data_IF_155503746130
#
_entry.id   IF_155503746130
#
_cell.length_a   1.000
_cell.length_b   1.000
_cell.length_c   1.000
_cell.angle_alpha   90.00
_cell.angle_beta   90.00
_cell.angle_gamma   90.00
#
_symmetry.space_group_name_H-M   'P 1'
#
loop_
_entity.id
_entity.type
_entity.pdbx_description
1 polymer ?
#
# COMPACT_ATOMS: atom_id res chain seq x y z
N UNK A 1 -69.22 -1.30 -60.33
CA UNK A 1 -67.94 -0.31 -60.71
C UNK A 1 -68.03 1.18 -60.45
N UNK A 2 -67.32 1.86 -59.61
CA UNK A 2 -65.98 1.37 -59.08
C UNK A 2 -65.67 1.27 -57.39
N UNK A 3 -64.72 0.72 -57.25
CA UNK A 3 -64.02 0.40 -56.17
C UNK A 3 -63.85 1.58 -54.69
N UNK A 4 -64.32 1.72 -53.85
CA UNK A 4 -64.29 2.27 -52.92
C UNK A 4 -62.73 1.83 -52.38
N UNK A 5 -61.61 1.84 -51.93
CA UNK A 5 -60.46 1.49 -51.33
C UNK A 5 -59.78 2.40 -50.33
N UNK A 6 -60.31 2.72 -49.10
CA UNK A 6 -60.10 3.43 -48.13
C UNK A 6 -59.03 2.35 -47.65
N UNK A 7 -57.86 3.16 -47.25
CA UNK A 7 -56.44 3.22 -46.55
C UNK A 7 -56.46 3.34 -45.12
N UNK A 8 -56.63 1.82 -44.43
CA UNK A 8 -56.66 2.13 -42.79
C UNK A 8 -55.17 2.85 -42.27
N UNK A 9 -54.94 3.76 -42.01
CA UNK A 9 -53.96 4.48 -41.18
C UNK A 9 -53.64 4.27 -39.46
N UNK A 10 -53.17 3.17 -39.28
CA UNK A 10 -52.90 2.66 -38.06
C UNK A 10 -52.70 3.70 -36.96
N UNK A 11 -53.78 3.89 -35.97
CA UNK A 11 -53.20 4.87 -35.11
C UNK A 11 -52.33 4.08 -33.95
N UNK A 12 -50.58 4.08 -33.89
CA UNK A 12 -50.12 3.33 -32.85
C UNK A 12 -50.17 4.04 -31.86
N UNK A 13 -51.07 3.50 -30.97
CA UNK A 13 -50.85 3.72 -29.41
C UNK A 13 -49.86 2.45 -28.99
N UNK A 14 -49.01 2.97 -28.13
CA UNK A 14 -47.93 2.18 -27.27
C UNK A 14 -48.39 2.16 -25.77
N UNK A 15 -49.29 1.16 -25.90
CA UNK A 15 -49.78 0.70 -24.35
C UNK A 15 -48.50 0.23 -23.58
N UNK A 16 -48.44 0.69 -22.61
CA UNK A 16 -46.89 0.55 -21.20
C UNK A 16 -48.14 -0.99 -21.17
N UNK A 17 -47.40 -2.01 -21.60
CA UNK A 17 -47.41 -3.60 -21.08
C UNK A 17 -46.62 -3.48 -19.71
N UNK A 18 -46.77 -3.11 -18.09
CA UNK A 18 -45.66 -3.46 -17.44
C UNK A 18 -46.11 -5.55 -17.46
N UNK A 19 -44.95 -5.39 -17.42
CA UNK A 19 -44.71 -6.83 -17.22
C UNK A 19 -43.92 -6.95 -15.84
N UNK A 20 -44.77 -7.02 -14.65
CA UNK A 20 -44.44 -7.72 -13.47
C UNK A 20 -43.76 -9.07 -13.81
N UNK A 21 -42.38 -8.71 -13.99
CA UNK A 21 -41.28 -10.16 -13.69
C UNK A 21 -40.87 -10.21 -12.07
N UNK A 22 -41.65 -11.27 -11.38
CA UNK A 22 -41.14 -11.93 -10.49
C UNK A 22 -40.54 -13.03 -10.23
N UNK A 23 -39.11 -13.11 -10.14
CA UNK A 23 -38.00 -13.80 -10.46
C UNK A 23 -37.48 -13.36 -8.60
N UNK A 24 -36.92 -14.31 -7.89
CA UNK A 24 -36.56 -14.26 -6.52
C UNK A 24 -35.68 -13.96 -6.35
N UNK A 25 -35.01 -12.47 -6.09
CA UNK A 25 -33.84 -12.61 -5.55
C UNK A 25 -33.05 -13.93 -4.67
N UNK A 26 -32.77 -14.96 -5.34
CA UNK A 26 -31.79 -15.43 -4.48
C UNK A 26 -30.91 -14.61 -3.61
N UNK A 27 -31.21 -14.79 -2.09
CA UNK A 27 -29.68 -13.91 -1.30
C UNK A 27 -28.63 -15.00 -1.77
N UNK A 28 -27.77 -14.34 -2.56
CA UNK A 28 -26.65 -15.00 -2.85
C UNK A 28 -26.00 -15.71 -1.54
N UNK A 29 -25.85 -16.02 -0.51
CA UNK A 29 -24.87 -16.34 0.21
C UNK A 29 -23.77 -16.85 -0.52
N UNK A 30 -23.50 -16.04 -0.61
CA UNK A 30 -21.49 -16.39 -0.83
C UNK A 30 -20.65 -16.02 0.14
N UNK A 31 -20.12 -16.71 1.49
CA UNK A 31 -19.25 -16.79 1.76
C UNK A 31 -18.77 -15.54 1.56
N UNK A 32 -18.17 -14.13 2.19
CA UNK A 32 -17.58 -13.26 2.11
C UNK A 32 -16.46 -13.66 2.51
N UNK A 33 -15.40 -13.63 1.55
CA UNK A 33 -14.00 -14.18 1.52
C UNK A 33 -13.50 -13.15 2.75
N UNK A 34 -13.29 -13.76 3.92
CA UNK A 34 -12.66 -13.48 4.57
C UNK A 34 -11.40 -12.18 4.76
N UNK A 35 -11.01 -12.97 3.69
CA UNK A 35 -9.26 -12.18 3.24
C UNK A 35 -9.60 -10.79 2.57
N UNK A 36 -10.63 -10.41 2.26
CA UNK A 36 -10.79 -9.33 1.06
C UNK A 36 -10.74 -7.72 1.92
N UNK A 37 -10.57 -7.88 3.46
CA UNK A 37 -10.10 -6.98 4.29
C UNK A 37 -9.00 -6.47 3.97
N UNK A 38 -7.93 -7.27 3.90
CA UNK A 38 -6.78 -7.04 3.44
C UNK A 38 -6.21 -6.66 2.21
N UNK A 39 -7.31 -6.44 1.44
CA UNK A 39 -7.15 -6.82 -0.32
C UNK A 39 -7.77 -5.35 -0.83
N UNK A 40 -7.48 -4.67 0.00
CA UNK A 40 -8.51 -2.88 -0.70
C UNK A 40 -7.40 -2.15 -1.39
N UNK A 41 -7.75 -1.30 -1.61
CA UNK A 41 -6.72 0.00 -1.96
C UNK A 41 -6.41 0.51 -1.20
N UNK A 42 -4.93 1.02 -1.67
CA UNK A 42 -4.11 1.61 -0.55
C UNK A 42 -4.70 2.69 0.38
N UNK A 43 -4.00 2.62 1.58
CA UNK A 43 -4.40 3.65 2.18
C UNK A 43 -5.97 3.29 2.82
N UNK A 44 -7.32 2.77 3.04
CA UNK A 44 -8.33 2.16 3.14
C UNK A 44 -8.61 1.33 4.39
N UNK A 45 -6.85 1.07 5.39
CA UNK A 45 -6.97 0.33 6.44
C UNK A 45 -6.32 1.54 7.23
N UNK A 46 -5.98 2.85 6.83
CA UNK A 46 -4.92 4.25 7.90
C UNK A 46 -5.65 4.07 9.13
N UNK A 47 -6.97 4.28 9.51
CA UNK A 47 -7.88 4.26 10.84
C UNK A 47 -7.02 2.86 11.54
N UNK A 48 -7.55 1.80 10.27
CA UNK A 48 -7.42 0.79 11.38
C UNK A 48 -6.19 0.10 12.22
N UNK A 49 -5.06 1.33 11.20
CA UNK A 49 -3.51 0.92 11.84
C UNK A 49 -3.32 1.98 12.66
N UNK A 50 -3.65 3.13 13.06
CA UNK A 50 -3.56 4.41 13.75
C UNK A 50 -3.88 4.13 14.81
N UNK A 51 -4.90 4.19 15.13
CA UNK A 51 -6.31 3.91 16.22
C UNK A 51 -6.29 2.71 16.68
N UNK A 52 -6.64 2.39 17.76
CA UNK A 52 -7.03 0.90 18.26
C UNK A 52 -8.52 0.78 18.41
N UNK A 53 -9.54 1.59 17.59
CA UNK A 53 -10.90 1.36 17.94
C UNK A 53 -11.34 -0.29 17.24
N UNK A 54 -10.77 -0.67 16.10
CA UNK A 54 -11.33 -1.47 15.79
C UNK A 54 -9.92 -2.99 15.73
N UNK A 55 -8.84 -2.39 15.91
CA UNK A 55 -8.03 -3.62 16.17
C UNK A 55 -7.09 -3.11 17.19
N UNK A 56 -6.81 -3.72 18.43
CA UNK A 56 -5.92 -3.77 19.33
C UNK A 56 -4.24 -3.86 19.38
N UNK A 57 -4.34 -4.83 18.02
CA UNK A 57 -3.28 -5.89 18.26
C UNK A 57 -3.07 -5.33 16.46
N UNK A 58 -1.72 -6.17 16.34
CA UNK A 58 -1.34 -5.76 14.59
C UNK A 58 -0.27 -7.12 14.78
N UNK A 59 -0.63 -7.90 13.75
CA UNK A 59 0.65 -8.93 13.02
C UNK A 59 0.94 -9.04 11.63
N UNK A 60 2.32 -8.39 11.64
CA UNK A 60 3.08 -8.38 11.05
C UNK A 60 3.79 -9.18 10.01
N UNK A 61 3.39 -9.95 8.75
CA UNK A 61 3.46 -11.19 8.02
C UNK A 61 4.91 -10.49 7.10
N UNK A 62 6.60 -10.80 7.99
CA UNK A 62 7.62 -10.04 7.08
C UNK A 62 7.91 -11.61 6.56
N UNK A 63 7.22 -11.54 5.40
CA UNK A 63 7.85 -12.43 4.14
C UNK A 63 9.05 -12.02 3.27
N UNK A 64 9.70 -13.13 2.96
CA UNK A 64 11.47 -13.08 2.44
C UNK A 64 11.73 -14.07 1.58
N UNK A 65 12.20 -13.48 0.80
CA UNK A 65 12.99 -15.06 -0.25
C UNK A 65 14.20 -15.60 0.69
N UNK A 66 14.65 -16.78 0.40
CA UNK A 66 15.83 -17.13 1.04
C UNK A 66 17.16 -16.09 1.20
N UNK A 67 17.80 -15.80 2.47
CA UNK A 67 19.04 -14.63 2.01
C UNK A 67 18.43 -13.38 1.71
N UNK A 68 17.18 -12.68 1.98
CA UNK A 68 16.52 -11.81 1.90
C UNK A 68 15.94 -11.13 3.40
N UNK A 69 15.79 -12.00 3.93
CA UNK A 69 15.47 -11.91 5.24
C UNK A 69 15.88 -10.24 5.86
N UNK A 70 15.30 -9.31 6.16
CA UNK A 70 15.74 -7.89 6.33
C UNK A 70 16.18 -8.53 8.10
N UNK A 71 17.57 -7.28 8.34
CA UNK A 71 18.13 -7.94 9.50
C UNK A 71 17.52 -7.21 10.77
N UNK A 72 18.09 -8.28 12.07
CA UNK A 72 17.46 -8.36 13.48
C UNK A 72 17.15 -6.60 13.57
N UNK A 73 17.94 -5.88 13.57
CA UNK A 73 18.07 -4.34 13.73
C UNK A 73 17.22 -3.59 13.28
N UNK A 74 16.77 -4.04 11.28
CA UNK A 74 15.74 -2.95 10.88
C UNK A 74 14.68 -3.77 11.58
N UNK A 75 14.43 -5.09 12.19
CA UNK A 75 12.76 -5.56 12.60
C UNK A 75 12.98 -5.04 13.65
N UNK A 76 13.89 -4.68 14.91
CA UNK A 76 14.17 -3.65 16.22
C UNK A 76 13.45 -2.27 15.99
N UNK A 77 14.09 -1.42 14.84
CA UNK A 77 13.91 0.01 14.42
C UNK A 77 12.21 -0.30 13.70
N UNK A 78 11.48 -1.16 13.40
CA UNK A 78 10.17 -1.22 12.99
C UNK A 78 9.16 -1.58 13.80
N UNK A 79 9.94 -1.80 14.95
CA UNK A 79 9.20 -2.21 16.36
C UNK A 79 8.67 -0.79 16.90
N UNK A 80 10.19 -0.27 17.20
CA UNK A 80 9.95 1.08 17.85
C UNK A 80 9.37 2.34 17.22
N UNK A 81 9.53 2.18 16.01
CA UNK A 81 8.67 3.06 15.00
C UNK A 81 7.11 3.00 15.31
N UNK A 82 6.85 1.56 15.15
CA UNK A 82 5.25 1.28 15.49
C UNK A 82 4.48 1.75 17.06
N UNK A 83 5.51 1.49 17.66
CA UNK A 83 5.30 1.79 18.93
C UNK A 83 4.89 3.50 19.29
N UNK A 84 6.19 4.35 18.86
CA UNK A 84 5.89 5.71 18.41
C UNK A 84 4.72 6.20 17.98
N UNK A 85 4.50 5.68 16.72
CA UNK A 85 3.55 5.97 15.84
C UNK A 85 1.84 5.57 15.88
N UNK A 86 1.60 4.27 16.71
CA UNK A 86 0.46 3.86 16.56
C UNK A 86 -0.36 3.26 17.67
N UNK A 87 -1.79 3.61 17.99
CA UNK A 87 -1.95 3.05 19.00
C UNK A 87 -2.40 1.39 19.26
N UNK A 88 -1.89 0.44 19.62
CA UNK A 88 -2.09 -0.58 19.67
C UNK A 88 -1.84 -0.99 20.92
N UNK A 89 -2.65 -1.00 21.74
CA UNK A 89 -2.55 -1.84 23.11
C UNK A 89 -2.04 -3.02 23.69
N UNK A 90 -2.56 -4.12 22.85
CA UNK A 90 -2.08 -5.28 22.90
C UNK A 90 -0.65 -5.63 22.68
N UNK A 91 -0.02 -4.52 21.72
CA UNK A 91 0.78 -4.81 20.87
C UNK A 91 1.16 -5.02 19.42
N UNK A 92 2.21 -5.31 18.95
CA UNK A 92 2.72 -5.78 17.30
C UNK A 92 3.82 -6.94 17.69
N UNK A 93 3.28 -7.90 16.70
CA UNK A 93 3.97 -9.20 16.79
C UNK A 93 4.36 -9.11 15.19
N UNK A 94 5.66 -10.15 15.18
CA UNK A 94 5.83 -10.45 14.07
C UNK A 94 6.45 -11.90 14.10
N UNK A 95 5.34 -11.92 12.76
CA UNK A 95 5.40 -14.06 11.81
C UNK A 95 6.66 -13.59 10.45
N UNK A 96 7.45 -14.75 10.45
CA UNK A 96 8.04 -15.16 9.51
C UNK A 96 7.99 -15.15 8.74
N UNK A 97 7.66 -15.35 6.98
CA UNK A 97 7.26 -16.31 6.19
C UNK A 97 8.34 -16.23 5.16
N UNK A 98 9.29 -17.50 4.77
CA UNK A 98 9.95 -17.87 3.49
C UNK A 98 8.99 -17.74 2.29
N UNK A 99 9.52 -17.34 1.41
CA UNK A 99 8.92 -17.39 -0.08
C UNK A 99 10.22 -18.18 -0.76
N UNK A 100 9.44 -19.02 -1.91
CA UNK A 100 9.86 -19.07 -2.86
C UNK A 100 10.58 -18.12 -3.65
N UNK A 101 11.95 -18.71 -4.10
CA UNK A 101 12.54 -17.31 -5.54
C UNK A 101 11.89 -17.84 -6.61
N UNK A 102 11.64 -16.44 -7.08
CA UNK A 102 11.58 -16.40 -8.41
C UNK A 102 12.56 -16.38 -9.47
N UNK A 103 12.15 -16.70 -11.09
CA UNK A 103 13.32 -16.72 -11.86
C UNK A 103 12.69 -15.51 -13.05
N UNK A 104 11.99 -14.59 -12.83
CA UNK A 104 11.73 -13.93 -13.40
C UNK A 104 12.46 -12.58 -13.70
N UNK A 105 13.66 -12.23 -13.28
CA UNK A 105 14.49 -11.07 -13.14
C UNK A 105 14.05 -9.84 -12.71
N UNK A 106 12.81 -8.72 -12.83
CA UNK A 106 12.07 -8.02 -12.10
C UNK A 106 10.97 -8.54 -11.61
N UNK A 107 10.36 -7.82 -11.25
CA UNK A 107 8.83 -7.96 -10.26
C UNK A 107 7.90 -6.99 -10.81
N UNK A 108 6.84 -7.11 -11.97
CA UNK A 108 5.69 -6.24 -11.72
C UNK A 108 4.58 -6.24 -11.07
N UNK A 109 3.63 -5.61 -11.02
CA UNK A 109 2.71 -5.31 -9.80
C UNK A 109 1.30 -6.87 -9.50
N UNK A 110 1.49 -7.38 -11.01
CA UNK A 110 0.39 -8.57 -10.93
C UNK A 110 1.39 -9.79 -10.45
N UNK A 111 2.38 -9.97 -10.82
CA UNK A 111 3.60 -10.78 -10.10
C UNK A 111 4.12 -10.92 -8.45
N UNK A 112 4.01 -9.72 -8.25
CA UNK A 112 4.16 -9.58 -6.47
C UNK A 112 3.07 -9.85 -5.69
N UNK A 113 1.64 -9.47 -6.72
CA UNK A 113 0.39 -9.73 -5.98
C UNK A 113 -0.11 -11.21 -6.53
N UNK A 114 0.41 -11.79 -7.04
CA UNK A 114 0.31 -13.31 -6.98
C UNK A 114 1.19 -13.96 -6.04
N UNK A 115 2.41 -13.44 -5.66
CA UNK A 115 2.81 -14.46 -4.90
C UNK A 115 2.65 -14.16 -3.20
N UNK A 116 2.12 -12.26 -3.05
CA UNK A 116 1.17 -12.48 -1.99
C UNK A 116 0.26 -13.58 -1.62
N UNK A 117 -1.05 -13.40 -2.91
CA UNK A 117 -1.95 -14.20 -2.81
C UNK A 117 -1.36 -16.10 -2.78
N UNK A 118 -0.53 -16.52 -3.12
CA UNK A 118 -0.06 -17.96 -2.88
C UNK A 118 0.81 -17.90 -1.50
N UNK A 119 1.21 -17.08 -1.13
CA UNK A 119 2.14 -17.24 0.35
C UNK A 119 1.95 -16.69 1.72
N UNK A 120 0.83 -15.37 1.41
CA UNK A 120 0.57 -14.69 2.77
C UNK A 120 -0.84 -15.89 3.46
N UNK A 121 0.00 -15.84 4.52
CA UNK A 121 -0.84 -16.65 6.16
C UNK A 121 -1.48 -15.89 6.97
N UNK A 122 -0.93 -14.41 7.25
CA UNK A 122 -2.04 -13.57 8.20
C UNK A 122 -2.65 -12.94 7.40
N UNK A 123 -3.95 -12.65 8.00
CA UNK A 123 -5.06 -11.61 7.61
C UNK A 123 -5.74 -11.28 8.68
N UNK A 124 -7.02 -10.09 8.86
CA UNK A 124 -7.25 -9.20 9.90
C UNK A 124 -8.40 -10.92 10.55
N UNK A 125 -7.57 -11.02 12.20
CA UNK A 125 -8.24 -11.80 12.69
C UNK A 125 -8.49 -11.50 14.51
N UNK A 126 -9.65 -11.58 15.14
CA UNK A 126 -10.64 -11.31 15.66
C UNK A 126 -9.99 -9.62 15.94
N UNK A 127 -9.13 -8.93 17.09
CA UNK A 127 -8.94 -7.75 17.07
C UNK A 127 -7.33 -7.13 16.28
N UNK A 128 -6.79 -8.67 15.61
CA UNK A 128 -5.38 -8.10 15.40
C UNK A 128 -5.75 -7.88 13.76
N UNK A 129 -5.02 -6.82 13.74
CA UNK A 129 -4.72 -5.82 12.08
C UNK A 129 -3.78 -7.23 11.41
N UNK A 130 -3.88 -7.54 10.03
CA UNK A 130 -2.88 -8.46 9.12
C UNK A 130 -2.41 -7.68 8.40
N UNK A 131 -0.65 -7.87 8.25
CA UNK A 131 -0.11 -7.28 7.42
C UNK A 131 1.15 -8.11 6.79
N UNK A 132 1.28 -8.01 5.25
CA UNK A 132 2.20 -8.09 4.65
C UNK A 132 3.32 -7.23 4.08
N UNK A 133 4.68 -7.84 4.52
CA UNK A 133 5.70 -6.87 3.82
C UNK A 133 6.45 -7.76 3.17
N UNK A 134 6.82 -8.04 2.02
CA UNK A 134 7.72 -8.63 1.33
C UNK A 134 9.08 -8.01 0.87
N UNK A 135 10.21 -8.84 1.27
CA UNK A 135 11.32 -8.47 0.94
C UNK A 135 11.64 -9.49 -0.37
N UNK A 136 11.39 -8.99 -1.53
CA UNK A 136 11.75 -9.80 -2.61
C UNK A 136 13.15 -9.69 -2.91
N UNK A 137 13.78 -10.92 -3.46
CA UNK A 137 15.25 -11.25 -4.57
C UNK A 137 15.22 -10.81 -5.70
N UNK A 138 13.91 -9.58 -6.36
CA UNK A 138 14.23 -8.88 -7.53
C UNK A 138 14.32 -7.81 -7.66
N UNK A 139 14.75 -6.69 -8.61
CA UNK A 139 14.20 -5.38 -9.11
C UNK A 139 13.01 -5.62 -9.72
N UNK A 140 12.63 -4.02 -9.37
CA UNK A 140 11.03 -3.86 -9.74
C UNK A 140 11.58 -3.55 -11.44
N UNK A 141 9.89 -4.09 -12.33
CA UNK A 141 10.20 -3.63 -13.41
C UNK A 141 10.36 -2.13 -14.06
N UNK A 142 9.69 -1.08 -12.67
CA UNK A 142 9.65 -0.28 -13.47
C UNK A 142 11.04 0.86 -12.88
N UNK A 143 11.80 -0.09 -12.94
CA UNK A 143 13.59 0.51 -12.48
C UNK A 143 13.89 1.04 -14.04
N UNK A 144 14.18 2.63 -14.29
CA UNK A 144 14.61 3.13 -15.51
C UNK A 144 16.12 4.29 -15.14
N UNK A 145 16.75 3.68 -16.32
CA UNK A 145 18.06 3.78 -16.40
C UNK A 145 18.65 4.44 -15.19
N UNK A 146 18.92 5.33 -13.96
CA UNK A 146 19.58 5.10 -13.37
C UNK A 146 18.39 5.27 -11.85
N UNK A 147 16.92 5.65 -12.14
CA UNK A 147 15.98 5.33 -11.32
C UNK A 147 15.95 4.07 -10.85
N UNK A 148 15.62 4.25 -9.40
CA UNK A 148 15.29 2.70 -8.58
C UNK A 148 14.35 3.09 -7.87
N UNK A 149 13.14 2.01 -7.50
CA UNK A 149 12.05 1.92 -6.52
C UNK A 149 12.75 0.63 -5.42
N UNK A 150 12.88 1.52 -4.62
CA UNK A 150 13.65 0.51 -3.62
C UNK A 150 12.13 -0.52 -2.61
N UNK A 151 10.84 0.34 -2.71
CA UNK A 151 10.04 -0.54 -2.23
C UNK A 151 8.33 0.46 -2.86
N UNK A 152 7.48 -0.12 -2.66
CA UNK A 152 5.81 0.11 -2.69
C UNK A 152 4.65 -0.64 -2.06
N UNK A 153 4.12 0.50 -1.39
CA UNK A 153 2.68 -0.16 -0.73
C UNK A 153 1.97 -0.25 -2.32
N UNK A 154 0.91 -1.05 -1.72
CA UNK A 154 0.31 -1.56 -2.91
C UNK A 154 -1.48 -1.79 -2.97
N UNK A 155 -1.23 -2.05 -1.49
CA UNK A 155 -2.73 -2.39 -1.22
C UNK A 155 -2.87 -2.02 -0.04
N UNK A 156 -4.04 -1.93 0.94
CA UNK A 156 -4.62 -1.07 2.34
C UNK A 156 -3.53 -1.98 3.37
N UNK A 157 -3.34 -3.26 3.16
CA UNK A 157 -1.88 -3.72 4.30
C UNK A 157 -0.87 -4.68 4.15
N UNK A 158 -0.74 -4.34 2.55
CA UNK A 158 0.42 -4.75 1.92
C UNK A 158 1.56 -3.83 1.18
N UNK A 159 2.80 -4.16 1.75
CA UNK A 159 3.70 -3.66 0.39
C UNK A 159 5.06 -4.66 -0.05
N UNK A 160 5.94 -4.12 -0.70
CA UNK A 160 7.15 -4.91 -1.05
C UNK A 160 8.31 -4.19 -1.23
N UNK A 161 9.34 -4.77 -0.74
CA UNK A 161 10.84 -4.08 -0.55
C UNK A 161 11.76 -4.91 -1.52
N UNK A 162 12.05 -4.32 -2.38
CA UNK A 162 12.83 -5.05 -3.65
C UNK A 162 14.39 -4.63 -2.93
N UNK A 163 14.57 -6.30 -2.50
CA UNK A 163 15.62 -6.21 -1.45
C UNK A 163 17.45 -6.50 -2.56
N UNK A 164 17.09 -6.62 -3.54
CA UNK A 164 18.33 -6.47 -4.90
C UNK A 164 18.50 -5.50 -5.18
N UNK A 165 17.88 -4.40 -4.92
CA UNK A 165 18.53 -3.18 -5.56
C UNK A 165 18.46 -2.68 -4.06
N UNK A 166 18.18 -2.67 -2.64
CA UNK A 166 18.81 -2.09 -1.45
C UNK A 166 20.43 -2.62 -1.50
N UNK A 167 20.53 -4.27 -1.60
CA UNK A 167 21.72 -4.77 -1.69
C UNK A 167 22.91 -4.33 -2.95
N UNK A 168 22.29 -3.69 -3.38
CA UNK A 168 23.46 -3.12 -4.64
C UNK A 168 23.95 -1.41 -4.12
N UNK A 169 23.21 -1.09 -3.44
CA UNK A 169 22.84 0.45 -2.72
C UNK A 169 24.29 0.11 -1.59
N UNK A 170 23.86 -0.94 -0.76
CA UNK A 170 24.65 -1.13 0.65
C UNK A 170 26.37 -1.29 -0.03
N UNK A 171 26.47 -1.69 -1.17
CA UNK A 171 27.93 -2.59 -1.06
C UNK A 171 28.94 -0.78 -1.56
N UNK A 172 28.67 0.35 -1.68
CA UNK A 172 29.60 1.18 -1.61
C UNK A 172 30.51 1.33 -0.30
N UNK A 173 31.73 1.39 -0.38
CA UNK A 173 32.63 1.45 0.89
C UNK A 173 32.05 2.72 2.04
N UNK A 174 31.71 4.10 1.09
CA UNK A 174 31.41 5.19 1.60
C UNK A 174 29.42 4.85 2.11
N UNK A 175 28.81 4.00 1.33
CA UNK A 175 27.18 3.57 1.13
C UNK A 175 26.83 3.65 2.53
N UNK A 176 25.36 3.48 2.06
CA UNK A 176 24.59 3.50 3.60
C UNK A 176 24.60 2.00 4.09
N UNK A 177 23.93 1.87 4.92
CA UNK A 177 24.33 -0.17 5.52
C UNK A 177 22.73 -0.80 4.95
N UNK A 178 22.90 -1.66 4.85
CA UNK A 178 22.06 -2.34 4.28
C UNK A 178 20.48 -1.96 5.58
N UNK A 179 21.08 -2.36 6.56
CA UNK A 179 20.19 -2.45 7.61
C UNK A 179 19.48 -0.56 7.63
N UNK A 180 20.23 0.17 7.54
CA UNK A 180 19.36 1.55 6.89
C UNK A 180 18.87 1.70 5.72
N UNK A 181 19.01 1.74 4.59
CA UNK A 181 18.21 1.00 3.41
C UNK A 181 16.65 0.65 3.80
N UNK A 182 16.95 -0.73 4.57
CA UNK A 182 15.67 -1.84 4.62
C UNK A 182 14.95 -0.94 5.82
N UNK A 183 15.20 0.07 6.80
CA UNK A 183 14.90 0.81 8.04
C UNK A 183 13.89 1.50 7.34
N UNK A 184 14.62 2.76 6.29
CA UNK A 184 14.18 4.01 6.07
C UNK A 184 13.22 3.73 4.82
N UNK A 185 13.11 2.34 4.04
CA UNK A 185 12.36 2.24 2.98
C UNK A 185 11.28 1.45 3.70
N UNK A 186 11.44 0.96 4.21
CA UNK A 186 10.04 0.03 4.75
C UNK A 186 8.99 0.91 5.83
N UNK A 187 9.92 1.97 6.30
CA UNK A 187 9.17 2.89 7.73
C UNK A 187 8.73 4.11 6.56
N UNK A 188 8.87 4.02 5.54
CA UNK A 188 8.53 5.34 4.20
C UNK A 188 6.98 4.08 3.55
N UNK A 189 7.12 3.58 3.44
CA UNK A 189 6.32 2.56 2.91
C UNK A 189 5.10 2.22 3.88
N UNK A 190 5.47 2.03 5.26
CA UNK A 190 4.41 2.08 6.56
C UNK A 190 3.27 3.53 5.98
N UNK A 191 4.31 4.45 6.02
CA UNK A 191 3.84 5.99 6.16
C UNK A 191 2.46 5.99 5.16
N UNK A 192 2.97 5.62 3.65
CA UNK A 192 1.89 5.16 2.94
C UNK A 192 0.88 4.21 3.08
N UNK A 193 0.91 3.38 3.85
CA UNK A 193 -0.16 2.28 4.74
C UNK A 193 -0.92 2.88 5.92
N UNK A 194 -0.25 4.16 6.27
CA UNK A 194 -0.50 4.64 7.44
C UNK A 194 -1.94 5.91 6.63
N UNK A 195 -1.95 5.91 5.28
CA UNK A 195 -2.84 6.84 4.17
C UNK A 195 -2.12 8.05 4.43
N UNK A 196 -1.07 8.61 4.53
CA UNK A 196 0.04 10.01 4.70
C UNK A 196 -0.05 10.37 3.56
N UNK A 197 -0.17 11.75 3.30
CA UNK A 197 -0.34 12.23 2.13
C UNK A 197 -1.21 12.07 1.34
N UNK A 198 -2.36 12.40 1.66
CA UNK A 198 -3.34 12.38 1.38
C UNK A 198 -3.93 10.79 0.72
N UNK A 199 -3.92 9.62 1.06
CA UNK A 199 -3.81 8.57 0.59
C UNK A 199 -5.13 7.53 1.80
N UNK A 200 -5.57 8.17 2.83
CA UNK A 200 -6.73 7.83 3.21
C UNK A 200 -6.59 8.34 4.74
N UNK A 201 -5.80 9.18 5.08
CA UNK A 201 -5.82 10.05 6.37
C UNK A 201 -5.61 11.38 5.59
N UNK A 202 -6.43 12.09 6.26
CA UNK A 202 -7.05 14.07 5.61
C UNK A 202 -5.80 14.47 5.93
N UNK A 203 -5.75 15.31 5.34
CA UNK A 203 -4.26 16.30 5.86
C UNK A 203 -4.54 17.17 6.78
N UNK A 204 -4.24 17.56 7.52
CA UNK A 204 -4.86 18.84 8.37
C UNK A 204 -4.33 19.95 8.17
N UNK A 205 -2.74 20.19 7.31
CA UNK A 205 -2.10 21.65 6.74
C UNK A 205 -2.01 20.65 5.07
N UNK A 206 -2.10 21.26 4.00
CA UNK A 206 -1.66 21.43 2.72
C UNK A 206 0.21 20.75 2.94
N UNK A 207 0.87 19.85 2.85
CA UNK A 207 2.25 19.36 2.36
C UNK A 207 2.21 18.30 1.40
N UNK A 208 1.38 17.68 0.46
CA UNK A 208 1.55 17.01 -0.56
C UNK A 208 2.58 17.56 -2.13
N UNK A 209 3.26 16.82 -2.35
CA UNK A 209 4.20 17.40 -2.97
C UNK A 209 3.58 17.18 -4.72
N UNK A 210 4.13 17.81 -5.99
CA UNK A 210 3.65 17.68 -6.91
C UNK A 210 4.81 17.70 -7.92
N UNK A 211 4.53 16.69 -8.64
CA UNK A 211 4.96 16.27 -9.65
C UNK A 211 4.75 16.94 -11.27
N UNK A 212 5.96 17.80 -11.89
CA UNK A 212 5.41 18.03 -13.17
C UNK A 212 5.47 17.02 -14.29
N UNK A 213 4.13 17.14 -15.14
CA UNK A 213 4.22 16.13 -16.01
C UNK A 213 5.07 16.83 -17.49
N UNK A 214 5.03 16.55 -18.70
CA UNK A 214 5.50 16.28 -19.62
C UNK A 214 5.19 18.12 -20.48
N UNK A 215 3.97 18.59 -19.81
CA UNK A 215 3.52 19.36 -20.65
C UNK A 215 3.46 20.72 -19.64
N UNK A 216 4.09 20.59 -18.37
CA UNK A 216 4.15 21.43 -17.08
C UNK A 216 2.91 21.08 -16.38
N UNK A 217 2.30 20.67 -16.42
CA UNK A 217 1.01 20.58 -15.31
C UNK A 217 1.82 19.67 -14.15
N UNK A 218 0.96 20.15 -12.84
CA UNK A 218 1.27 19.68 -11.65
C UNK A 218 0.36 18.15 -11.15
N UNK A 219 0.82 17.30 -10.61
CA UNK A 219 0.35 16.19 -10.50
C UNK A 219 0.77 15.77 -8.75
N UNK A 220 -0.15 15.86 -7.90
CA UNK A 220 -0.16 15.60 -6.55
C UNK A 220 0.76 13.51 -6.66
N UNK A 221 1.77 13.88 -6.05
CA UNK A 221 2.85 12.39 -6.40
C UNK A 221 2.52 11.91 -4.72
N UNK A 222 1.53 12.21 -4.16
CA UNK A 222 1.43 11.41 -2.49
C UNK A 222 2.97 11.30 -1.98
N UNK A 223 4.16 11.91 -1.80
CA UNK A 223 4.56 12.48 -0.81
C UNK A 223 4.88 13.65 -0.37
N UNK A 224 5.71 13.81 0.69
CA UNK A 224 5.31 15.08 1.65
C UNK A 224 6.30 16.32 0.98
N UNK A 225 5.85 17.91 0.89
CA UNK A 225 6.78 18.67 0.35
C UNK A 225 7.75 18.95 1.27
N UNK A 226 7.61 18.52 2.69
CA UNK A 226 8.97 19.21 3.30
C UNK A 226 9.93 18.10 3.83
N UNK A 227 11.39 18.78 2.75
CA UNK A 227 12.57 18.04 2.63
C UNK A 227 13.29 17.25 4.45
N UNK A 228 12.71 17.64 5.16
CA UNK A 228 13.46 16.71 6.65
C UNK A 228 12.32 16.02 6.98
N UNK A 229 11.27 15.40 6.22
CA UNK A 229 10.37 14.38 6.16
C UNK A 229 10.60 12.66 5.49
N UNK A 230 10.67 12.16 6.09
CA UNK A 230 10.18 10.72 5.61
C UNK A 230 9.72 10.61 5.11
N UNK A 231 8.62 11.25 4.74
CA UNK A 231 7.35 11.09 3.34
C UNK A 231 8.11 12.04 2.39
N UNK A 232 9.04 12.72 2.40
CA UNK A 232 9.50 13.68 1.35
C UNK A 232 10.24 12.16 0.35
N UNK A 233 10.10 12.66 -1.16
CA UNK A 233 10.22 11.02 -2.17
C UNK A 233 11.76 11.39 -1.96
N UNK A 234 12.77 12.04 -1.79
CA UNK A 234 13.84 12.51 -2.36
C UNK A 234 14.87 11.49 -0.77
N UNK A 235 14.56 11.94 0.55
CA UNK A 235 14.80 11.13 1.66
C UNK A 235 14.73 9.80 1.06
N UNK A 236 14.32 9.33 0.43
CA UNK A 236 14.90 7.13 0.15
C UNK A 236 15.59 7.52 -0.84
N UNK A 237 15.75 8.64 -1.59
CA UNK A 237 17.05 8.60 -3.05
C UNK A 237 18.26 9.15 -2.15
N UNK A 238 18.26 9.82 -1.06
CA UNK A 238 19.50 10.26 -0.73
C UNK A 238 19.70 9.38 0.39
N UNK A 239 19.29 8.38 0.97
CA UNK A 239 19.56 7.39 1.97
C UNK A 239 20.51 6.47 1.12
N UNK A 240 20.38 6.25 -0.33
CA UNK A 240 21.11 5.72 -1.22
C UNK A 240 22.40 5.85 -1.66
N UNK A 241 22.60 7.43 -1.50
CA UNK A 241 23.88 7.65 -2.28
C UNK A 241 24.97 8.31 -0.58
N UNK A 242 24.41 8.72 0.61
CA UNK A 242 25.29 8.51 1.91
C UNK A 242 24.93 7.86 3.19
N UNK A 243 25.72 7.54 3.83
CA UNK A 243 25.61 6.96 5.27
C UNK A 243 24.86 8.09 5.86
N UNK A 244 23.44 7.76 6.40
CA UNK A 244 23.34 9.35 7.24
C UNK A 244 23.76 8.76 8.99
N UNK A 245 23.91 10.08 9.67
CA UNK A 245 24.20 9.86 11.65
C UNK A 245 23.23 9.55 11.93
N UNK A 246 21.62 9.64 11.48
CA UNK A 246 20.76 9.24 12.22
C UNK A 246 19.61 8.64 11.28
N UNK A 247 18.50 7.66 11.61
CA UNK A 247 17.56 8.07 10.76
C UNK A 247 16.45 8.66 10.31
N UNK A 248 15.52 9.53 9.34
CA UNK A 248 14.75 10.00 8.95
C UNK A 248 13.53 10.07 9.48
N UNK A 249 12.61 10.50 9.56
CA UNK A 249 11.49 10.39 10.74
C UNK A 249 10.09 11.36 10.76
N UNK A 250 9.23 11.16 10.62
CA UNK A 250 8.14 12.24 10.16
C UNK A 250 8.39 12.99 10.10
N UNK A 251 8.12 14.20 9.28
CA UNK A 251 7.76 15.62 10.06
C UNK A 251 7.02 16.04 10.02
N UNK A 252 6.84 17.41 11.14
CA UNK A 252 5.35 17.94 11.91
C UNK A 252 4.16 17.77 11.13
N UNK A 253 3.79 18.04 9.80
CA UNK A 253 3.07 18.05 9.41
C UNK A 253 2.18 16.11 9.00
N UNK A 254 2.73 15.59 8.71
CA UNK A 254 2.68 14.02 8.64
C UNK A 254 2.53 13.44 10.22
N UNK A 255 3.21 13.96 11.20
CA UNK A 255 3.21 13.75 12.19
C UNK A 255 1.37 14.20 12.97
N UNK A 256 1.06 15.38 12.32
CA UNK A 256 -0.29 16.51 12.90
C UNK A 256 -1.16 15.39 12.10
N UNK A 257 -0.89 14.68 10.89
CA UNK A 257 -2.12 13.81 9.97
C UNK A 257 -2.42 12.22 10.82
N UNK A 258 -1.17 12.04 11.33
CA UNK A 258 -1.25 10.67 12.28
C UNK A 258 -2.54 11.04 13.25
N UNK A 259 -1.84 12.02 14.40
CA UNK A 259 -2.61 11.89 15.05
C UNK A 259 -4.21 12.23 15.20
N UNK A 260 -4.37 13.31 13.93
CA UNK A 260 -5.77 13.60 13.54
C UNK A 260 -5.92 12.18 13.36
N UNK A 261 -5.87 11.05 12.66
CA UNK A 261 -6.28 10.28 12.49
C UNK A 261 -6.22 8.78 12.97
N UNK A 262 -5.77 8.95 14.72
CA UNK A 262 -5.67 7.95 16.00
C UNK A 262 -4.53 7.93 16.32
N UNK A 263 -3.80 7.79 15.60
CA UNK A 263 -1.91 7.87 15.90
C UNK A 263 -1.25 8.67 17.18
N UNK A 264 0.03 8.12 17.41
CA UNK A 264 0.62 9.29 18.07
C UNK A 264 1.54 10.06 17.67
#
# INVERSE_FOLDING_TARGET
MTLHKITPYFTLLFTFLILSCSSGSDSDNTPTDPTQANKQALGSSARDFLSAEEFTSMNVEIAYVDGFKPSETTLNNLRSFFTERLNKPDGVTFTETVVPATSVGSLNRDEYVAIENDNRTVFNEGDALGVWVFFADQNSESDEGNSRILGTAYRNTSCIIFGTTLREFSRGITGPSLTQLETITTEHEFGHLFGLVNLGTEMVRDHEDETADDDGGETPNKHCDQEDCLMYFQTVADATSTAMNNLPTFGEFCLEDLRANGGK
#
